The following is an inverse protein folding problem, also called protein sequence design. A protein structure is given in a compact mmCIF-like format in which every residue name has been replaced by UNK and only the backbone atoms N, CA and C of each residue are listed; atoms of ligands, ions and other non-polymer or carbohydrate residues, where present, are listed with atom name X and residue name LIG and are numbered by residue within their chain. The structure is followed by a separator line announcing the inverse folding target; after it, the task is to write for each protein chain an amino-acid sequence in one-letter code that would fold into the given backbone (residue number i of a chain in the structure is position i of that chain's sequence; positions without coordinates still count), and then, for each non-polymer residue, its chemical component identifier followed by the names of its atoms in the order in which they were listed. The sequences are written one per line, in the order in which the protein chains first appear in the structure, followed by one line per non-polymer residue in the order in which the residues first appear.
data_IF_810499197496
#
_entry.id   IF_810499197496
#
_cell.length_a   1.000
_cell.length_b   1.000
_cell.length_c   1.000
_cell.angle_alpha   90.00
_cell.angle_beta   90.00
_cell.angle_gamma   90.00
#
_symmetry.space_group_name_H-M   'P 1'
#
loop_
_entity.id
_entity.type
_entity.pdbx_description
1 polymer ?
#
# COMPACT_ATOMS: atom_id res chain seq x y z
N UNK A 1 -7.83 1.47 -9.87
CA UNK A 1 -7.70 -0.54 -9.53
C UNK A 1 -7.83 -0.40 -8.57
N UNK A 2 -9.58 -0.71 -7.92
CA UNK A 2 -9.84 -0.48 -6.80
C UNK A 2 -10.10 -2.12 -6.53
N UNK A 3 -9.29 -2.41 -5.43
CA UNK A 3 -9.38 -3.98 -4.94
C UNK A 3 -10.61 -4.07 -4.11
N UNK A 4 -11.36 -3.04 -3.47
CA UNK A 4 -12.62 -3.24 -3.24
C UNK A 4 -13.85 -2.52 -3.64
N UNK A 5 -14.75 -2.97 -4.21
CA UNK A 5 -15.96 -1.70 -4.37
C UNK A 5 -16.07 -1.20 -3.75
N UNK A 6 -16.94 0.03 -3.82
CA UNK A 6 -17.43 0.99 -2.69
C UNK A 6 -18.26 0.53 -2.12
N UNK A 7 -19.43 -0.51 -2.73
CA UNK A 7 -20.54 -1.07 -2.00
C UNK A 7 -19.85 -1.92 -0.65
N UNK A 8 -18.79 -2.67 -0.95
CA UNK A 8 -18.11 -3.39 0.08
C UNK A 8 -17.62 -2.49 1.20
N UNK A 9 -17.62 -1.35 1.52
CA UNK A 9 -16.81 -0.75 2.47
C UNK A 9 -17.86 0.18 2.96
N UNK A 10 -17.41 0.67 4.17
CA UNK A 10 -17.84 1.24 4.80
C UNK A 10 -16.83 3.00 4.94
N UNK A 11 -17.80 3.82 5.19
CA UNK A 11 -17.22 5.35 5.28
C UNK A 11 -16.88 5.88 6.61
N UNK A 12 -15.41 6.35 6.54
CA UNK A 12 -15.28 6.95 8.23
C UNK A 12 -15.78 8.38 8.45
N UNK A 13 -15.34 9.36 9.58
CA UNK A 13 -15.64 10.54 9.55
C UNK A 13 -15.36 11.44 8.71
N UNK A 14 -13.93 11.33 7.61
CA UNK A 14 -13.81 11.96 6.94
C UNK A 14 -13.85 11.83 5.28
N UNK A 15 -14.74 10.96 5.23
CA UNK A 15 -15.78 10.51 4.12
C UNK A 15 -14.96 9.32 3.22
N UNK A 16 -13.15 9.05 3.78
CA UNK A 16 -12.70 7.94 3.10
C UNK A 16 -13.21 6.18 3.57
N UNK A 17 -13.24 5.74 2.64
CA UNK A 17 -13.63 4.36 2.37
C UNK A 17 -12.90 3.95 3.47
N UNK A 18 -12.92 2.44 4.07
CA UNK A 18 -12.86 1.65 4.81
C UNK A 18 -13.43 0.09 4.87
N UNK A 19 -12.45 -0.46 3.86
CA UNK A 19 -12.91 -1.57 3.68
C UNK A 19 -13.08 -2.59 4.73
N UNK A 20 -13.58 -3.78 4.41
CA UNK A 20 -13.96 -5.21 4.99
C UNK A 20 -12.49 -5.62 5.73
N UNK A 21 -12.96 -6.02 7.34
CA UNK A 21 -11.86 -6.74 7.65
C UNK A 21 -10.95 -8.11 6.61
N UNK A 22 -9.92 -8.05 6.86
CA UNK A 22 -9.81 -9.63 6.69
C UNK A 22 -10.52 -10.57 7.34
N UNK A 23 -10.44 -12.17 6.48
CA UNK A 23 -11.13 -13.12 7.40
C UNK A 23 -9.98 -13.82 8.07
N UNK A 24 -9.25 -13.81 9.36
CA UNK A 24 -8.55 -13.94 9.67
C UNK A 24 -9.08 -15.28 10.65
N UNK A 25 -10.43 -15.23 10.62
CA UNK A 25 -10.90 -17.06 10.81
C UNK A 25 -10.63 -18.05 9.76
N UNK A 26 -11.03 -17.22 8.79
CA UNK A 26 -10.59 -18.16 7.47
C UNK A 26 -8.93 -18.70 7.40
N UNK A 27 -8.09 -17.52 7.82
CA UNK A 27 -6.55 -17.64 7.96
C UNK A 27 -5.82 -18.92 9.00
N UNK A 28 -7.10 -18.92 10.23
CA UNK A 28 -6.63 -19.93 11.26
C UNK A 28 -6.95 -21.16 10.91
N UNK A 29 -8.17 -21.28 10.44
CA UNK A 29 -8.65 -22.46 10.14
C UNK A 29 -7.65 -23.40 8.98
N UNK A 30 -7.14 -22.56 8.13
CA UNK A 30 -6.03 -22.78 7.45
C UNK A 30 -5.03 -23.37 7.77
N UNK A 31 -4.45 -22.36 8.86
CA UNK A 31 -3.18 -22.89 9.35
C UNK A 31 -3.19 -24.34 10.48
N UNK A 32 -4.90 -24.29 11.34
CA UNK A 32 -4.81 -25.54 11.74
C UNK A 32 -4.52 -27.01 10.95
N UNK A 33 -5.52 -26.78 9.34
CA UNK A 33 -5.67 -27.72 8.73
C UNK A 33 -3.94 -27.97 7.82
N UNK A 34 -2.86 -26.70 7.70
CA UNK A 34 -1.79 -26.88 6.87
C UNK A 34 -0.58 -26.45 8.18
N UNK A 35 -0.26 -27.16 9.08
CA UNK A 35 0.48 -26.66 10.17
C UNK A 35 1.84 -26.22 9.71
N UNK A 36 2.44 -25.07 9.65
CA UNK A 36 3.84 -24.31 9.35
C UNK A 36 3.41 -24.39 7.59
N UNK A 37 2.95 -24.40 6.73
CA UNK A 37 2.64 -24.45 5.62
C UNK A 37 2.72 -22.72 5.36
N UNK A 38 3.81 -22.46 4.43
CA UNK A 38 3.88 -20.69 4.42
C UNK A 38 2.87 -20.44 3.11
N UNK A 39 2.11 -19.17 4.01
CA UNK A 39 1.10 -18.82 3.35
C UNK A 39 1.55 -17.13 2.30
N UNK A 40 0.63 -16.80 1.40
CA UNK A 40 0.86 -16.00 0.51
C UNK A 40 -0.43 -14.81 0.65
N UNK A 41 -0.22 -13.78 0.70
CA UNK A 41 -1.52 -12.59 0.62
C UNK A 41 -0.98 -11.63 -0.80
N UNK A 42 -2.13 -11.85 -1.35
CA UNK A 42 -2.53 -11.35 -3.29
C UNK A 42 -2.82 -9.85 -2.65
N UNK A 43 -2.55 -8.88 -3.56
CA UNK A 43 -3.08 -7.96 -3.95
C UNK A 43 -3.16 -7.03 -2.72
N UNK A 44 -2.16 -7.41 -1.66
CA UNK A 44 -2.05 -6.85 -0.16
C UNK A 44 -1.62 -5.26 0.10
N UNK A 45 -1.84 -4.41 -1.23
CA UNK A 45 -1.46 -2.90 -0.74
C UNK A 45 -2.19 -2.39 -0.37
N UNK A 46 -1.91 -1.16 0.70
CA UNK A 46 -2.68 -0.80 1.86
C UNK A 46 -3.28 1.08 1.08
N UNK A 47 -2.61 1.28 -0.24
CA UNK A 47 -2.99 2.29 -0.54
C UNK A 47 -3.18 3.93 0.20
N UNK A 48 -1.89 4.29 0.45
CA UNK A 48 -1.28 5.19 1.50
C UNK A 48 -2.08 6.57 0.69
N UNK A 49 -3.36 7.32 1.77
CA UNK A 49 -4.12 8.31 1.53
C UNK A 49 -3.28 9.59 1.07
N UNK A 50 -2.19 9.82 1.62
CA UNK A 50 -1.23 11.01 1.46
C UNK A 50 -0.64 10.79 -0.01
N UNK A 51 -0.53 9.77 -0.69
CA UNK A 51 0.23 9.75 -2.08
C UNK A 51 -1.49 9.95 -2.88
N UNK A 52 -2.61 9.10 -2.57
CA UNK A 52 -3.65 9.36 -3.08
C UNK A 52 -4.43 11.17 -3.65
N UNK A 53 -3.92 12.08 -2.27
CA UNK A 53 -3.97 13.10 -1.94
C UNK A 53 -2.96 14.18 -2.95
N UNK A 54 -2.13 13.75 -3.33
CA UNK A 54 -0.79 14.30 -3.87
C UNK A 54 -1.48 14.25 -5.03
N UNK A 55 -2.08 12.88 -6.16
CA UNK A 55 -1.92 12.60 -7.00
C UNK A 55 -3.27 13.69 -7.50
N UNK A 56 -4.23 13.31 -6.73
CA UNK A 56 -5.64 14.10 -7.07
C UNK A 56 -5.65 15.78 -6.76
N UNK A 57 -4.50 16.47 -6.28
CA UNK A 57 -3.89 17.56 -6.19
C UNK A 57 -3.29 18.47 -7.13
N UNK A 58 -2.38 17.55 -8.06
CA UNK A 58 -1.50 17.75 -9.00
C UNK A 58 -1.84 17.03 -10.34
N UNK A 59 -3.29 17.03 -10.53
CA UNK A 59 -4.49 16.94 -12.17
C UNK A 59 -3.94 15.55 -12.15
N UNK A 60 -4.29 14.62 -10.84
CA UNK A 60 -4.74 13.22 -11.49
C UNK A 60 -6.36 12.78 -10.79
N UNK A 61 -6.79 11.89 -11.21
CA UNK A 61 -8.38 12.01 -10.82
C UNK A 61 -8.17 10.27 -10.12
N UNK A 62 -8.15 9.71 -9.00
CA UNK A 62 -8.32 9.03 -8.35
C UNK A 62 -9.47 8.64 -7.89
N UNK A 63 -10.76 8.20 -7.73
CA UNK A 63 -11.82 7.66 -7.42
C UNK A 63 -11.65 6.79 -6.42
N UNK A 64 -12.35 7.04 -5.03
CA UNK A 64 -12.45 5.70 -3.98
C UNK A 64 -11.36 4.56 -3.69
N UNK A 65 -10.06 5.30 -4.03
CA UNK A 65 -9.02 4.52 -3.91
C UNK A 65 -8.40 3.88 -2.44
N UNK A 66 -9.15 2.74 -2.13
CA UNK A 66 -8.75 1.90 -0.62
C UNK A 66 -7.89 0.78 -0.98
N UNK A 67 -6.84 0.64 0.40
CA UNK A 67 -6.41 -0.90 0.05
C UNK A 67 -6.60 -1.71 2.24
N UNK A 68 -5.80 -1.98 2.47
CA UNK A 68 -5.85 -2.97 3.63
C UNK A 68 -4.91 -2.32 4.02
N UNK A 69 -5.99 -2.18 5.11
CA UNK A 69 -5.13 -1.12 6.42
C UNK A 69 -4.34 -1.86 6.86
N UNK A 70 -2.85 -1.13 7.24
CA UNK A 70 -1.53 -1.91 7.53
C UNK A 70 -1.50 -2.75 8.72
N UNK A 71 -2.56 -2.41 9.98
CA UNK A 71 -2.55 -2.87 11.49
C UNK A 71 -2.97 -4.92 10.82
N UNK A 72 -3.72 -4.80 9.97
CA UNK A 72 -4.35 -5.90 9.09
C UNK A 72 -3.04 -6.96 9.03
N UNK A 73 -2.44 -6.09 7.89
CA UNK A 73 -0.97 -6.94 7.40
C UNK A 73 -0.41 -7.02 8.24
N UNK A 74 -0.29 -6.21 9.28
CA UNK A 74 0.74 -6.75 10.95
C UNK A 74 0.04 -7.53 11.40
N UNK A 75 -1.18 -7.74 11.74
CA UNK A 75 -1.31 -9.15 12.04
C UNK A 75 -1.46 -10.21 11.34
N UNK A 76 -1.51 -10.61 10.43
CA UNK A 76 -0.94 -11.39 9.27
C UNK A 76 0.28 -11.64 9.47
N UNK A 77 1.15 -10.93 9.20
CA UNK A 77 2.55 -11.38 8.89
C UNK A 77 2.79 -11.76 10.26
N UNK A 78 2.67 -11.43 11.40
CA UNK A 78 2.63 -12.69 12.93
C UNK A 78 2.27 -14.04 12.32
N UNK A 79 1.32 -14.65 11.54
CA UNK A 79 0.92 -16.02 11.66
C UNK A 79 1.77 -16.73 10.30
N UNK A 80 1.08 -17.62 9.96
CA UNK A 80 1.63 -18.03 8.96
C UNK A 80 1.60 -18.11 7.72
N UNK A 81 1.71 -16.40 7.22
CA UNK A 81 2.03 -15.54 6.18
C UNK A 81 3.09 -15.53 5.91
N UNK A 82 3.82 -15.74 5.09
CA UNK A 82 5.43 -15.61 4.72
C UNK A 82 5.46 -14.38 3.69
N UNK A 83 4.62 -14.05 2.90
CA UNK A 83 4.96 -13.35 1.94
C UNK A 83 3.61 -12.42 1.45
N UNK A 84 3.96 -10.97 1.55
CA UNK A 84 2.18 -9.82 1.16
C UNK A 84 3.39 -9.66 -0.28
N UNK A 85 1.89 -9.40 -1.28
CA UNK A 85 2.06 -8.66 -2.34
C UNK A 85 1.82 -7.42 -1.99
N UNK A 86 2.73 -6.54 -2.66
CA UNK A 86 2.45 -4.82 -2.59
C UNK A 86 3.25 -4.36 -3.89
N UNK A 87 1.76 -3.52 -4.48
CA UNK A 87 2.18 -2.91 -5.84
C UNK A 87 1.67 -1.71 -6.26
N UNK A 88 0.06 -1.31 -5.93
CA UNK A 88 -0.18 -0.60 -6.11
C UNK A 88 0.46 1.00 -5.07
N UNK A 89 0.79 0.37 -3.99
CA UNK A 89 1.35 1.27 -3.19
C UNK A 89 2.61 2.12 -3.80
N UNK A 90 3.84 0.88 -4.53
CA UNK A 90 4.85 2.14 -5.04
C UNK A 90 4.07 2.30 -6.16
N UNK A 91 3.26 2.12 -7.12
CA UNK A 91 2.77 2.89 -8.30
C UNK A 91 2.41 4.30 -7.93
N UNK A 92 1.57 4.61 -6.60
CA UNK A 92 1.10 5.82 -6.00
C UNK A 92 2.35 6.82 -5.48
N UNK A 93 3.52 5.95 -4.88
CA UNK A 93 4.50 6.80 -4.21
C UNK A 93 4.66 7.41 -5.67
N UNK A 94 5.50 6.72 -6.73
CA UNK A 94 6.47 7.13 -7.62
C UNK A 94 5.07 8.23 -8.31
N UNK A 95 4.08 7.85 -8.99
CA UNK A 95 3.25 8.72 -9.86
C UNK A 95 3.10 10.07 -8.80
N UNK A 96 2.51 10.15 -7.45
CA UNK A 96 2.28 11.15 -6.86
C UNK A 96 3.87 11.92 -6.95
N UNK A 97 4.95 11.95 -6.47
CA UNK A 97 6.18 12.54 -6.59
C UNK A 97 6.45 13.33 -8.29
N UNK A 98 6.19 11.73 -8.92
CA UNK A 98 6.23 12.42 -10.56
C UNK A 98 5.54 13.49 -10.82
N UNK A 99 3.97 13.70 -10.76
CA UNK A 99 3.10 14.88 -10.80
C UNK A 99 3.29 16.14 -9.77
N UNK A 100 3.64 15.96 -8.94
CA UNK A 100 4.01 17.16 -8.17
C UNK A 100 5.08 17.91 -8.22
N UNK A 101 6.12 17.18 -9.25
CA UNK A 101 7.52 18.16 -10.10
C UNK A 101 6.66 18.76 -10.90
N UNK A 102 5.96 17.76 -12.13
CA UNK A 102 5.50 18.79 -13.37
C UNK A 102 4.60 19.74 -13.30
N UNK A 103 3.74 19.79 -12.54
CA UNK A 103 2.99 20.76 -11.56
C UNK A 103 3.87 21.96 -11.11
N UNK A 104 4.81 22.01 -9.92
CA UNK A 104 5.48 22.50 -9.76
C UNK A 104 6.02 23.16 -9.87
N UNK A 105 6.93 22.53 -11.08
CA UNK A 105 8.45 22.59 -11.96
C UNK A 105 7.83 22.31 -13.37
N UNK A 106 7.39 23.54 -13.90
CA UNK A 106 6.75 22.79 -15.14
C UNK A 106 8.00 23.17 -16.45
N UNK A 107 9.19 23.97 -15.81
CA UNK A 107 10.16 23.46 -17.05
C UNK A 107 11.50 22.56 -17.11
N UNK A 108 10.95 21.67 -15.77
CA UNK A 108 12.19 20.70 -15.31
C UNK A 108 11.91 19.73 -16.29
N UNK A 109 12.45 18.82 -17.31
CA UNK A 109 12.26 18.44 -18.60
C UNK A 109 13.13 16.98 -17.83
N UNK A 110 14.56 17.00 -17.35
CA UNK A 110 15.51 16.31 -17.04
C UNK A 110 14.98 14.97 -16.44
N UNK A 111 14.80 13.83 -16.62
CA UNK A 111 14.46 12.86 -15.94
C UNK A 111 14.95 12.80 -14.48
N UNK A 112 15.99 12.57 -14.65
CA UNK A 112 16.53 12.42 -13.18
C UNK A 112 16.37 13.67 -11.98
N UNK A 113 15.54 14.08 -12.33
CA UNK A 113 15.09 15.37 -11.82
C UNK A 113 13.99 14.87 -10.94
N UNK A 114 12.66 14.19 -12.02
CA UNK A 114 11.68 13.65 -11.63
C UNK A 114 11.58 12.46 -10.87
N UNK A 115 12.59 11.35 -11.64
CA UNK A 115 12.38 10.38 -11.19
C UNK A 115 13.70 10.16 -9.80
N UNK A 116 14.55 10.66 -9.74
CA UNK A 116 15.43 10.82 -8.85
C UNK A 116 14.67 10.88 -7.24
N UNK A 117 13.36 11.82 -7.32
CA UNK A 117 12.41 11.98 -5.69
C UNK A 117 12.01 10.93 -5.87
N UNK A 118 11.45 10.57 -7.13
CA UNK A 118 10.08 9.43 -6.95
C UNK A 118 10.99 7.94 -6.35
N UNK A 119 11.84 7.87 -7.05
CA UNK A 119 12.68 7.07 -6.62
C UNK A 119 12.90 6.23 -4.55
N UNK A 120 13.63 8.00 -4.24
CA UNK A 120 13.18 8.22 -3.09
C UNK A 120 11.92 8.14 -2.15
N UNK A 121 10.77 8.39 -2.70
CA UNK A 121 9.43 8.21 -1.94
C UNK A 121 9.39 6.33 -2.09
N UNK A 122 9.51 5.91 -3.30
CA UNK A 122 9.40 4.26 -3.18
C UNK A 122 10.17 3.48 -2.20
N UNK A 123 11.68 3.95 -1.60
CA UNK A 123 12.46 3.51 -0.46
C UNK A 123 11.87 3.92 0.61
N UNK A 124 11.61 5.29 0.52
CA UNK A 124 10.64 6.03 2.11
C UNK A 124 9.63 4.62 2.31
N UNK A 125 8.72 4.81 1.22
CA UNK A 125 7.48 3.43 1.48
C UNK A 125 7.81 2.00 2.19
N UNK A 126 8.85 1.61 1.25
CA UNK A 126 9.64 0.13 1.39
C UNK A 126 10.34 0.17 2.52
N UNK A 127 10.96 1.01 3.38
CA UNK A 127 11.76 0.88 4.53
C UNK A 127 10.36 1.08 5.63
N UNK A 128 9.32 1.62 5.53
CA UNK A 128 8.40 2.25 6.45
C UNK A 128 7.73 0.76 6.35
N UNK A 129 7.43 0.22 5.01
CA UNK A 129 6.47 -1.84 4.70
C UNK A 129 7.28 -2.71 5.57
N UNK A 130 8.63 -2.84 5.19
CA UNK A 130 9.36 -3.85 6.34
C UNK A 130 9.58 -3.82 7.75
N UNK A 131 9.50 -2.17 8.38
CA UNK A 131 9.92 -1.83 9.46
C UNK A 131 8.60 -2.23 10.79
N UNK A 132 7.53 -1.40 9.42
CA UNK A 132 6.58 -0.78 10.65
C UNK A 132 5.26 -1.95 10.07
N UNK A 133 5.06 -2.43 8.73
CA UNK A 133 4.20 -3.70 8.43
C UNK A 133 4.42 -5.09 8.50
N UNK A 134 5.63 -5.58 7.36
CA UNK A 134 5.73 -6.95 7.59
C UNK A 134 6.82 -7.52 8.82
N UNK A 135 7.57 -6.36 9.63
CA UNK A 135 8.60 -6.99 10.07
C UNK A 135 9.83 -7.58 9.96
N UNK A 136 9.77 -7.30 8.80
CA UNK A 136 10.99 -7.83 8.34
C UNK A 136 12.63 -7.32 8.38
N UNK A 137 12.30 -6.02 8.61
CA UNK A 137 13.40 -5.67 8.86
C UNK A 137 14.27 -6.32 9.84
N UNK A 138 15.72 -6.03 10.06
CA UNK A 138 16.89 -6.35 10.42
C UNK A 138 16.83 -8.07 10.99
N UNK A 139 16.16 -9.09 9.60
CA UNK A 139 16.60 -10.31 10.24
C UNK A 139 17.51 -11.11 8.86
N UNK A 140 18.13 -9.83 7.65
CA UNK A 140 19.02 -10.45 7.04
C UNK A 140 20.31 -11.02 8.37
N UNK A 141 20.79 -12.49 8.41
CA UNK A 141 21.70 -12.73 8.91
C UNK A 141 23.32 -12.54 8.24
#
# INVERSE_FOLDING_TARGET
ANKFKPEQCTRNAEGILVPPELRFDILEEIEKQLPGFPIVLHGSSSVPQEYVKIINTHGGALKDAVGIPEEQLRKAAKSAVCKINIDSDGRLAMTAAVRKIFVDSPAEFDPRKYLGPARDELKKLYMHKCENVLGSAGKVK
#
